data_IF_278839846534
#
_entry.id   IF_278839846534
#
_cell.length_a   1.000
_cell.length_b   1.000
_cell.length_c   1.000
_cell.angle_alpha   90.00
_cell.angle_beta   90.00
_cell.angle_gamma   90.00
#
_symmetry.space_group_name_H-M   'P 1'
#
loop_
_entity.id
_entity.type
_entity.pdbx_description
1 polymer ?
#
# COMPACT_ATOMS: atom_id res chain seq x y z
N UNK A 1 15.67 3.60 9.89
CA UNK A 1 14.85 4.15 9.85
C UNK A 1 14.76 5.82 10.09
N UNK A 2 15.74 6.20 10.36
CA UNK A 2 16.07 7.52 11.11
C UNK A 2 15.57 8.84 9.44
N UNK A 3 15.93 8.67 8.59
CA UNK A 3 16.32 9.58 7.69
C UNK A 3 14.67 9.52 7.06
N UNK A 4 13.58 8.31 7.28
CA UNK A 4 12.54 8.83 6.53
C UNK A 4 11.21 8.90 7.66
N UNK A 5 12.08 9.18 8.81
CA UNK A 5 10.82 9.95 9.80
C UNK A 5 10.97 11.35 9.78
N UNK A 6 12.48 11.85 9.64
CA UNK A 6 12.69 13.10 9.07
C UNK A 6 11.94 13.30 7.83
N UNK A 7 11.84 12.95 6.66
CA UNK A 7 11.29 12.70 5.84
C UNK A 7 9.74 13.04 5.70
N UNK A 8 9.14 12.34 6.48
CA UNK A 8 8.00 12.39 7.12
C UNK A 8 7.25 13.84 7.56
N UNK A 9 8.30 13.86 8.24
CA UNK A 9 7.99 15.14 9.48
C UNK A 9 7.82 16.61 7.94
N UNK A 10 8.73 16.47 7.16
CA UNK A 10 9.29 17.44 6.26
C UNK A 10 7.73 17.30 5.29
N UNK A 11 7.13 16.11 5.31
CA UNK A 11 6.02 15.99 4.59
C UNK A 11 4.76 15.97 4.72
N UNK A 12 4.85 16.19 6.26
CA UNK A 12 3.76 16.67 7.11
C UNK A 12 3.62 18.52 7.13
N UNK A 13 4.52 18.92 6.77
CA UNK A 13 4.73 20.41 6.40
C UNK A 13 3.79 21.03 5.18
N UNK A 14 3.57 20.03 3.93
CA UNK A 14 2.88 20.39 3.47
C UNK A 14 1.85 19.97 2.83
N UNK A 15 1.22 19.30 4.14
CA UNK A 15 -0.09 18.70 3.85
C UNK A 15 0.04 17.12 3.71
N UNK A 16 1.34 16.36 3.28
CA UNK A 16 1.34 14.92 3.04
C UNK A 16 0.98 14.11 4.30
N UNK A 17 -0.09 12.84 4.39
CA UNK A 17 -0.09 12.76 4.79
C UNK A 17 0.05 11.03 4.89
N UNK A 18 1.39 10.28 5.16
CA UNK A 18 1.93 8.58 4.93
C UNK A 18 1.21 7.51 5.83
N UNK A 19 0.64 6.68 5.23
CA UNK A 19 -0.16 5.47 6.21
C UNK A 19 1.24 3.86 5.46
N UNK A 20 1.25 2.87 6.05
CA UNK A 20 1.26 2.00 5.47
C UNK A 20 0.91 0.93 6.48
N UNK A 21 0.13 -0.35 6.18
CA UNK A 21 -0.26 -1.38 6.72
C UNK A 21 -0.20 -2.71 5.89
N UNK A 22 -0.56 -3.68 6.66
CA UNK A 22 -0.43 -5.30 5.90
C UNK A 22 -1.59 -5.05 5.20
N UNK A 23 -1.92 -5.52 3.97
CA UNK A 23 -2.79 -5.64 3.22
C UNK A 23 -3.72 -7.23 2.95
N UNK A 24 -2.13 -7.83 2.90
CA UNK A 24 -2.14 -9.58 2.77
C UNK A 24 -1.60 -10.44 3.42
N UNK A 25 -1.83 -11.54 3.91
CA UNK A 25 -0.88 -12.30 4.70
C UNK A 25 -1.05 -13.82 4.38
N UNK A 26 -0.19 -14.64 3.54
CA UNK A 26 -0.79 -15.67 2.74
C UNK A 26 -1.99 -15.50 1.74
N UNK A 27 -3.19 -16.46 2.28
CA UNK A 27 -4.57 -16.89 1.45
C UNK A 27 -4.86 -15.72 2.49
N UNK A 28 -5.06 -14.97 3.19
CA UNK A 28 -5.92 -13.83 4.13
C UNK A 28 -5.77 -12.95 3.47
N UNK A 29 -6.65 -12.12 2.79
CA UNK A 29 -6.29 -10.40 1.90
C UNK A 29 -7.68 -9.73 2.82
N UNK A 30 -7.09 -8.77 2.75
CA UNK A 30 -8.12 -6.73 3.31
C UNK A 30 -8.93 -7.23 2.30
N UNK A 31 -9.97 -7.12 2.08
CA UNK A 31 -11.09 -6.92 0.74
C UNK A 31 -11.83 -5.98 1.09
N UNK A 32 -11.36 -4.36 1.60
CA UNK A 32 -11.61 -3.25 1.75
C UNK A 32 -11.06 -1.88 1.78
N UNK A 33 -11.90 -1.10 0.77
CA UNK A 33 -11.12 -0.39 0.19
C UNK A 33 -10.73 0.54 1.24
N UNK A 34 -9.24 1.37 0.80
CA UNK A 34 -8.61 2.13 1.65
C UNK A 34 -9.59 3.53 2.26
N UNK A 35 -10.52 3.91 1.64
CA UNK A 35 -11.48 4.97 2.07
C UNK A 35 -12.53 4.36 3.27
N UNK A 36 -12.29 3.39 3.29
CA UNK A 36 -13.38 2.74 4.26
C UNK A 36 -12.61 2.45 5.70
N UNK A 37 -11.60 2.31 5.46
CA UNK A 37 -10.12 2.28 6.84
C UNK A 37 -10.38 2.99 7.47
N UNK A 38 -10.60 2.87 9.23
CA UNK A 38 -10.46 3.63 9.92
C UNK A 38 -8.35 3.28 10.41
N UNK A 39 -7.66 4.27 9.42
CA UNK A 39 -6.18 3.87 9.72
C UNK A 39 -5.87 4.58 10.64
N UNK A 40 -6.57 5.00 11.53
CA UNK A 40 -6.05 5.44 12.75
C UNK A 40 -5.62 3.85 13.79
N UNK A 41 -6.22 3.39 13.13
CA UNK A 41 -6.12 1.67 13.96
C UNK A 41 -4.84 0.84 13.30
N UNK A 42 -4.44 1.31 12.66
CA UNK A 42 -2.96 0.66 11.68
C UNK A 42 -2.06 0.11 12.82
N UNK A 43 -1.68 0.65 13.83
CA UNK A 43 -1.31 0.20 14.81
C UNK A 43 -1.47 -0.61 16.57
N UNK A 44 -2.61 -0.62 16.73
CA UNK A 44 -3.94 -1.46 17.07
C UNK A 44 -3.26 -2.91 17.32
N UNK A 45 -2.49 -3.23 16.27
CA UNK A 45 -2.52 -4.49 16.38
C UNK A 45 -1.16 -5.53 15.85
N UNK A 46 -0.50 -6.23 16.34
CA UNK A 46 0.77 -6.97 15.95
C UNK A 46 0.99 -6.79 14.22
N UNK A 47 0.25 -7.65 13.70
CA UNK A 47 0.29 -7.25 12.44
C UNK A 47 0.26 -6.47 11.48
N UNK A 48 -0.35 -4.74 12.44
CA UNK A 48 -0.62 -3.71 11.29
C UNK A 48 -1.35 -3.55 10.20
N UNK A 49 -2.69 -4.34 10.60
CA UNK A 49 -3.54 -4.45 9.61
C UNK A 49 -5.06 -3.47 10.16
N UNK A 50 -5.04 -2.47 9.68
CA UNK A 50 -6.83 -1.32 10.24
C UNK A 50 -7.78 -2.39 10.25
N UNK A 51 -7.98 -3.36 9.88
CA UNK A 51 -9.19 -3.99 10.16
C UNK A 51 -8.94 -5.41 11.08
N UNK A 52 -9.64 -5.63 12.06
CA UNK A 52 -9.59 -6.19 13.37
C UNK A 52 -10.03 -7.77 12.91
N UNK A 53 -10.85 -7.93 11.74
CA UNK A 53 -11.27 -9.25 12.03
C UNK A 53 -10.50 -9.76 10.87
N UNK A 54 -10.01 -9.35 9.86
CA UNK A 54 -8.52 -9.55 8.57
C UNK A 54 -7.50 -9.77 9.78
N UNK A 55 -7.18 -8.64 10.65
CA UNK A 55 -6.00 -8.92 11.69
C UNK A 55 -6.36 -10.48 12.63
N UNK A 56 -7.02 -10.61 12.71
CA UNK A 56 -7.44 -11.83 13.80
C UNK A 56 -6.91 -13.01 12.87
N UNK A 57 -7.14 -13.39 11.65
CA UNK A 57 -6.97 -14.13 10.70
C UNK A 57 -5.60 -14.19 10.31
N UNK A 58 -5.08 -13.04 10.07
CA UNK A 58 -3.85 -13.01 9.42
C UNK A 58 -3.01 -13.40 10.80
N UNK A 59 -3.20 -12.71 12.04
CA UNK A 59 -2.28 -13.87 13.32
C UNK A 59 -2.59 -14.85 12.99
N UNK A 60 -3.58 -15.88 13.12
CA UNK A 60 -4.07 -17.09 13.34
C UNK A 60 -3.22 -18.02 11.97
N UNK A 61 -2.98 -17.60 11.24
CA UNK A 61 -2.28 -17.92 9.96
C UNK A 61 -0.77 -17.72 10.22
N UNK A 62 -0.26 -16.78 10.61
CA UNK A 62 1.24 -16.59 11.01
C UNK A 62 1.46 -17.75 12.47
N UNK A 63 0.83 -17.84 12.94
CA UNK A 63 1.12 -18.76 14.43
C UNK A 63 0.93 -19.95 14.34
N UNK A 64 0.00 -20.59 13.10
CA UNK A 64 -0.06 -21.84 12.40
C UNK A 64 1.30 -22.25 11.64
N UNK A 65 1.31 -21.60 11.14
CA UNK A 65 2.79 -21.74 9.92
C UNK A 65 4.11 -21.85 10.77
N UNK A 66 3.59 -20.74 11.37
CA UNK A 66 5.42 -20.86 12.73
C UNK A 66 4.91 -22.16 13.28
N UNK A 67 4.51 -22.56 13.98
CA UNK A 67 4.21 -23.62 14.68
C UNK A 67 4.28 -25.08 13.77
N UNK A 68 4.54 -25.51 12.48
CA UNK A 68 4.63 -25.88 11.02
C UNK A 68 6.03 -25.88 10.82
N UNK A 69 7.23 -24.86 11.63
CA UNK A 69 8.06 -24.27 11.18
C UNK A 69 8.61 -24.04 10.09
N UNK A 70 7.65 -23.33 9.07
CA UNK A 70 7.53 -22.83 7.72
C UNK A 70 7.33 -21.23 7.94
N UNK A 71 7.45 -20.41 6.78
CA UNK A 71 7.25 -19.02 7.04
C UNK A 71 5.97 -19.04 5.74
N UNK A 72 5.18 -17.31 6.02
CA UNK A 72 4.42 -16.94 5.02
C UNK A 72 4.99 -15.54 4.40
N UNK A 73 4.51 -15.32 3.00
CA UNK A 73 4.61 -13.97 2.70
C UNK A 73 3.23 -13.39 3.05
N UNK A 74 3.32 -11.71 2.52
CA UNK A 74 1.81 -11.11 2.55
C UNK A 74 2.46 -9.80 1.86
N UNK A 75 1.33 -9.10 1.73
CA UNK A 75 1.53 -7.50 1.02
C UNK A 75 1.68 -6.44 1.99
N UNK A 76 2.18 -5.39 1.40
CA UNK A 76 2.12 -4.08 2.81
C UNK A 76 1.67 -3.03 1.78
N UNK A 77 0.29 -2.44 1.90
CA UNK A 77 0.04 -1.38 1.16
C UNK A 77 0.72 -0.29 1.79
N UNK A 78 0.92 0.68 0.81
CA UNK A 78 1.54 2.13 1.40
C UNK A 78 0.64 3.36 0.68
N UNK A 79 0.03 4.51 1.51
CA UNK A 79 -0.89 5.41 1.15
C UNK A 79 -0.36 6.80 1.57
N UNK A 80 -0.09 7.62 0.19
CA UNK A 80 -0.04 8.84 0.26
C UNK A 80 -1.46 9.96 0.01
N UNK A 81 -1.67 10.16 1.09
CA UNK A 81 -2.45 11.61 1.09
C UNK A 81 -2.34 12.89 0.66
N UNK A 82 -2.95 13.51 0.03
CA UNK A 82 -3.06 15.04 0.12
C UNK A 82 -1.29 15.13 -0.37
N UNK A 83 -0.84 14.72 -1.76
CA UNK A 83 0.25 14.65 -2.50
C UNK A 83 0.21 15.61 -3.47
N UNK A 84 0.60 16.67 -3.86
CA UNK A 84 0.93 18.13 -4.45
C UNK A 84 1.15 17.19 -5.70
N UNK A 85 0.22 18.18 -6.65
CA UNK A 85 0.52 17.21 -8.29
C UNK A 85 1.47 18.07 -9.03
N UNK A 86 2.17 17.41 -9.51
CA UNK A 86 3.70 17.75 -10.34
C UNK A 86 4.95 17.27 -9.84
N UNK A 87 4.92 16.38 -8.33
CA UNK A 87 6.31 15.36 -7.98
C UNK A 87 6.72 14.44 -8.96
N UNK A 88 7.79 14.74 -8.87
CA UNK A 88 8.75 13.64 -9.83
C UNK A 88 9.50 14.09 -11.34
N UNK A 89 10.60 13.17 -11.17
CA UNK A 89 11.49 13.95 -13.16
C UNK A 89 11.54 13.27 -13.96
N UNK A 90 10.78 13.54 -15.08
CA UNK A 90 10.49 12.75 -16.26
C UNK A 90 11.91 12.75 -16.57
N UNK A 91 12.65 11.85 -17.30
CA UNK A 91 11.92 10.44 -18.44
C UNK A 91 12.34 9.19 -17.16
N UNK A 92 13.33 9.67 -16.66
CA UNK A 92 13.97 7.95 -15.84
C UNK A 92 13.88 8.26 -14.64
N UNK A 93 13.58 9.33 -13.82
CA UNK A 93 13.48 9.80 -12.42
C UNK A 93 11.49 9.58 -12.40
N UNK A 94 10.76 9.19 -12.66
CA UNK A 94 9.75 9.04 -12.64
C UNK A 94 9.58 8.88 -11.03
N UNK A 95 8.29 9.53 -10.56
CA UNK A 95 8.19 8.99 -8.96
C UNK A 95 7.59 7.58 -8.49
N UNK A 96 7.06 7.09 -9.73
CA UNK A 96 6.66 5.63 -9.40
C UNK A 96 8.17 4.92 -9.31
N UNK A 97 9.20 5.59 -10.65
CA UNK A 97 10.55 4.67 -10.77
C UNK A 97 10.78 4.88 -9.45
N UNK A 98 11.52 6.16 -8.81
CA UNK A 98 11.84 5.74 -7.91
C UNK A 98 11.44 5.58 -6.47
N UNK A 99 10.10 5.31 -6.40
CA UNK A 99 9.40 4.41 -5.12
C UNK A 99 9.67 3.34 -5.39
N UNK A 100 9.61 2.61 -7.12
CA UNK A 100 9.95 0.94 -7.38
C UNK A 100 11.36 0.72 -6.87
N UNK A 101 12.73 1.76 -6.92
CA UNK A 101 14.05 1.34 -6.27
C UNK A 101 13.98 1.79 -5.29
N UNK A 102 13.24 2.10 -4.69
CA UNK A 102 13.52 2.50 -2.88
C UNK A 102 12.64 1.26 -2.15
N UNK A 103 11.81 0.79 -3.07
CA UNK A 103 10.57 -0.48 -2.08
C UNK A 103 11.55 -1.62 -2.39
N UNK A 104 12.54 -1.70 -3.82
CA UNK A 104 12.85 -3.07 -4.44
C UNK A 104 14.20 -3.52 -3.35
N UNK A 105 14.73 -1.72 -2.45
CA UNK A 105 16.24 -2.09 -1.63
C UNK A 105 15.69 -2.94 -0.81
N UNK A 106 14.16 -2.73 0.18
CA UNK A 106 13.94 -3.57 1.50
C UNK A 106 14.05 -4.94 1.01
N UNK A 107 14.29 -5.80 1.87
CA UNK A 107 14.84 -6.48 2.26
C UNK A 107 13.97 -8.01 1.68
N UNK A 108 12.97 -9.01 1.39
CA UNK A 108 12.72 -10.14 1.00
C UNK A 108 11.72 -9.45 -0.07
N UNK A 109 11.61 -8.22 -0.46
CA UNK A 109 10.84 -7.99 -1.33
C UNK A 109 11.11 -8.39 -2.89
N UNK A 110 9.82 -9.03 -3.51
CA UNK A 110 9.97 -9.69 -4.86
C UNK A 110 9.33 -8.85 -5.93
N UNK A 111 8.42 -7.74 -5.78
CA UNK A 111 7.41 -7.12 -6.18
C UNK A 111 6.83 -5.26 -5.89
N UNK A 112 6.81 -4.65 -6.53
CA UNK A 112 6.19 -3.02 -6.43
C UNK A 112 4.97 -2.91 -7.35
N UNK A 113 3.97 -2.63 -6.87
CA UNK A 113 3.19 -2.30 -7.80
C UNK A 113 2.23 -0.97 -7.49
N UNK A 114 1.77 -0.25 -8.19
CA UNK A 114 0.94 0.84 -7.71
C UNK A 114 -0.42 1.09 -8.52
N UNK A 115 -1.39 1.65 -7.89
CA UNK A 115 -2.78 1.78 -8.35
C UNK A 115 -2.95 0.61 -8.39
N UNK A 116 -3.70 0.29 -10.02
CA UNK A 116 -4.05 -0.99 -10.09
C UNK A 116 -3.39 -2.44 -10.34
N UNK A 117 -2.18 -2.30 -9.97
CA UNK A 117 -1.19 -3.01 -9.86
C UNK A 117 -1.15 -3.89 -11.33
N UNK A 118 -0.82 -5.38 -10.79
CA UNK A 118 -0.68 -6.10 -11.74
C UNK A 118 -2.07 -6.96 -12.25
N UNK A 119 -3.46 -6.23 -11.57
CA UNK A 119 -4.77 -6.85 -11.64
C UNK A 119 -4.84 -5.96 -12.79
N UNK A 120 -4.43 -4.46 -13.47
CA UNK A 120 -4.48 -3.59 -14.30
C UNK A 120 -4.52 -4.87 -15.79
N UNK A 121 -3.53 -5.55 -15.74
CA UNK A 121 -2.53 -6.48 -17.12
C UNK A 121 -4.21 -7.15 -17.76
N UNK A 122 -5.27 -7.63 -16.87
CA UNK A 122 -6.15 -7.93 -17.38
C UNK A 122 -7.50 -7.49 -17.95
N UNK A 123 -7.64 -5.65 -17.79
CA UNK A 123 -8.11 -5.16 -18.17
C UNK A 123 -7.89 -4.48 -19.47
N UNK A 124 -8.87 -3.99 -20.39
CA UNK A 124 -9.24 -3.10 -21.42
C UNK A 124 -8.53 -1.44 -20.99
N UNK A 125 -8.10 -0.81 -21.99
CA UNK A 125 -8.34 0.32 -21.39
C UNK A 125 -9.44 1.25 -21.08
N UNK A 126 -10.17 0.57 -21.84
CA UNK A 126 -11.40 1.83 -21.94
C UNK A 126 -12.04 1.06 -20.30
N UNK A 127 -11.87 0.47 -19.71
CA UNK A 127 -12.35 0.06 -17.98
C UNK A 127 -11.70 0.57 -17.21
N UNK A 128 -10.52 0.73 -17.67
CA UNK A 128 -9.43 1.23 -16.27
C UNK A 128 -9.12 3.13 -16.71
N UNK A 129 -9.68 3.82 -17.92
CA UNK A 129 -8.90 5.00 -18.04
C UNK A 129 -9.76 5.84 -17.36
N UNK A 130 -9.07 6.70 -16.93
CA UNK A 130 -9.54 7.88 -15.45
C UNK A 130 -10.07 8.78 -16.50
N UNK A 131 -11.71 9.01 -16.50
CA UNK A 131 -12.13 10.20 -17.16
C UNK A 131 -12.02 11.51 -16.60
N UNK A 132 -11.58 12.09 -17.57
CA UNK A 132 -11.73 13.93 -16.67
C UNK A 132 -12.97 14.60 -16.74
N UNK A 133 -14.35 13.77 -17.43
CA UNK A 133 -15.71 14.42 -17.08
C UNK A 133 -16.23 13.05 -16.46
N UNK A 134 -17.22 13.19 -15.59
CA UNK A 134 -17.86 12.54 -14.92
C UNK A 134 -19.21 12.08 -15.60
N UNK A 135 -19.32 11.47 -16.48
CA UNK A 135 -20.79 10.96 -17.29
C UNK A 135 -22.19 11.32 -16.63
N UNK A 136 -22.09 11.92 -15.67
CA UNK A 136 -23.37 11.67 -14.52
C UNK A 136 -23.53 12.70 -13.68
N UNK A 137 -23.08 13.34 -14.47
CA UNK A 137 -23.95 15.19 -14.24
C UNK A 137 -23.87 15.64 -15.39
N UNK A 138 -24.89 14.74 -16.01
CA UNK A 138 -25.55 16.04 -17.44
C UNK A 138 -27.30 15.29 -17.34
#
# INVERSE_FOLDING_TARGET
MVAGSIAKQVLQVIGVDLYAYVSSVGEVDLDVSYDELDLSKIDSNIVRCPDETTASQMISLIDSVRKEGDTVGGIISGLALNVPVGLGAPVFDKLHADLAKAMMSINAVKGFEYGGGFAMSKQRGSQVNDSFIDTLMV
#
